data_IF_070033087926
#
_entry.id   IF_070033087926
#
_cell.length_a   1.000
_cell.length_b   1.000
_cell.length_c   1.000
_cell.angle_alpha   90.00
_cell.angle_beta   90.00
_cell.angle_gamma   90.00
#
_symmetry.space_group_name_H-M   'P 1'
#
loop_
_entity.id
_entity.type
_entity.pdbx_description
1 polymer ?
#
# COMPACT_ATOMS: atom_id res chain seq x y z
N UNK A 1 -0.03 8.22 -8.45
CA UNK A 1 1.26 9.00 -7.55
C UNK A 1 1.23 8.80 -6.22
N UNK A 2 1.75 7.54 -5.70
CA UNK A 2 2.08 7.51 -4.32
C UNK A 2 2.01 8.70 -3.42
N UNK A 3 1.59 8.77 -2.15
CA UNK A 3 1.46 9.72 -1.64
C UNK A 3 2.15 9.16 -0.06
N UNK A 4 3.65 9.80 -0.81
CA UNK A 4 4.69 9.27 -0.07
C UNK A 4 5.13 10.87 0.21
N UNK A 5 5.74 11.26 1.47
CA UNK A 5 6.35 12.51 1.91
C UNK A 5 7.37 13.23 0.81
N UNK A 6 7.30 14.61 0.57
CA UNK A 6 8.38 14.69 -0.62
C UNK A 6 9.44 13.46 -0.86
N UNK A 7 10.59 14.19 0.20
CA UNK A 7 11.89 14.17 -0.29
C UNK A 7 11.63 12.19 -0.01
N UNK A 8 10.51 11.05 0.24
CA UNK A 8 11.01 9.84 -0.23
C UNK A 8 10.26 9.64 -1.33
N UNK A 9 9.55 10.94 -2.30
CA UNK A 9 8.90 10.45 -3.54
C UNK A 9 10.30 11.15 -4.58
N UNK A 10 11.17 11.65 -3.83
CA UNK A 10 12.38 11.96 -4.86
C UNK A 10 13.25 10.93 -4.59
N UNK A 11 13.09 10.55 -3.47
CA UNK A 11 14.52 9.40 -3.34
C UNK A 11 13.53 8.10 -3.99
N UNK A 12 12.61 7.61 -4.21
CA UNK A 12 11.67 6.36 -4.63
C UNK A 12 12.05 6.65 -6.15
N UNK A 13 12.17 8.21 -7.18
CA UNK A 13 11.98 8.32 -8.22
C UNK A 13 13.66 8.27 -8.54
N UNK A 14 14.29 8.53 -7.85
CA UNK A 14 15.98 8.28 -8.07
C UNK A 14 16.52 6.99 -8.05
N UNK A 15 16.04 6.08 -7.34
CA UNK A 15 15.78 4.50 -6.96
C UNK A 15 15.66 3.74 -8.35
N UNK A 16 14.03 4.46 -8.75
CA UNK A 16 13.88 3.89 -9.72
C UNK A 16 13.80 3.86 -11.56
N UNK A 17 14.61 5.13 -11.41
CA UNK A 17 15.32 5.73 -12.66
C UNK A 17 16.06 4.61 -12.63
N UNK A 18 17.22 3.95 -11.96
CA UNK A 18 18.27 2.95 -11.66
C UNK A 18 17.84 1.56 -11.75
N UNK A 19 16.72 1.10 -11.83
CA UNK A 19 16.01 -0.51 -12.20
C UNK A 19 16.20 -0.28 -13.36
N UNK A 20 16.17 -1.77 -14.07
CA UNK A 20 16.55 -2.02 -15.56
C UNK A 20 15.11 -2.16 -15.96
N UNK A 21 14.61 -2.06 -17.31
CA UNK A 21 13.58 -2.43 -18.28
C UNK A 21 12.48 -3.45 -17.75
N UNK A 22 13.48 -4.40 -17.43
CA UNK A 22 13.01 -5.94 -17.31
C UNK A 22 11.88 -5.69 -16.35
N UNK A 23 10.99 -6.51 -16.62
CA UNK A 23 10.12 -6.62 -15.13
C UNK A 23 9.35 -5.47 -15.03
N UNK A 24 9.36 -4.61 -16.03
CA UNK A 24 8.06 -3.51 -16.14
C UNK A 24 6.69 -3.76 -16.80
N UNK A 25 6.86 -4.95 -17.61
CA UNK A 25 5.91 -5.31 -18.32
C UNK A 25 5.76 -6.95 -18.55
N UNK A 26 5.25 -7.33 -17.67
CA UNK A 26 4.76 -8.45 -17.46
C UNK A 26 3.64 -9.20 -17.48
N UNK A 27 3.63 -10.26 -18.58
CA UNK A 27 2.43 -10.95 -19.19
C UNK A 27 1.22 -11.68 -18.05
N UNK A 28 1.61 -11.34 -16.73
CA UNK A 28 1.34 -11.66 -15.40
C UNK A 28 0.76 -10.58 -14.38
N UNK A 29 -0.55 -10.35 -14.76
CA UNK A 29 -0.89 -8.98 -14.07
C UNK A 29 -1.15 -8.86 -12.36
N UNK A 30 -0.79 -10.15 -11.83
CA UNK A 30 -0.60 -9.89 -10.53
C UNK A 30 0.33 -10.36 -9.04
N UNK A 31 1.65 -10.52 -10.44
CA UNK A 31 2.65 -9.82 -9.64
C UNK A 31 3.49 -8.87 -9.44
N UNK A 32 4.06 -8.55 -8.68
CA UNK A 32 4.70 -7.36 -8.46
C UNK A 32 6.08 -6.82 -9.51
N UNK A 33 5.96 -6.13 -10.36
CA UNK A 33 7.19 -5.25 -11.01
C UNK A 33 8.58 -4.89 -9.52
N UNK A 34 9.72 -4.26 -10.24
CA UNK A 34 10.47 -3.85 -9.68
C UNK A 34 10.05 -2.55 -8.82
N UNK A 35 9.23 -2.02 -9.60
CA UNK A 35 8.55 -0.66 -9.26
C UNK A 35 7.64 -0.70 -7.93
N UNK A 36 6.92 -1.45 -8.28
CA UNK A 36 5.67 -1.87 -7.24
C UNK A 36 6.12 -2.47 -5.61
N UNK A 37 7.94 -3.29 -5.88
CA UNK A 37 8.08 -3.43 -4.55
C UNK A 37 8.57 -2.75 -3.71
N UNK A 38 9.55 -1.52 -5.03
CA UNK A 38 9.50 -0.69 -4.45
C UNK A 38 9.03 0.69 -3.98
N UNK A 39 8.08 0.86 -4.46
CA UNK A 39 7.18 1.23 -4.06
C UNK A 39 6.42 1.51 -2.78
N UNK A 40 6.25 -0.30 -2.50
CA UNK A 40 5.59 -0.57 -1.36
C UNK A 40 6.54 -0.77 -0.09
N UNK A 41 7.91 -0.44 -0.51
CA UNK A 41 8.84 -0.47 0.80
C UNK A 41 8.66 1.02 1.44
N UNK A 42 8.95 1.66 0.26
CA UNK A 42 8.22 3.72 1.08
C UNK A 42 7.64 4.06 0.87
N UNK A 43 6.19 2.93 1.03
CA UNK A 43 5.06 3.31 1.74
C UNK A 43 5.34 3.00 3.38
N UNK A 44 6.18 1.78 3.39
CA UNK A 44 6.55 1.15 4.53
C UNK A 44 6.92 2.43 5.55
N UNK A 45 8.13 2.67 4.47
CA UNK A 45 9.11 4.00 5.29
C UNK A 45 8.20 4.93 5.76
N UNK A 46 7.58 5.56 5.00
CA UNK A 46 6.64 6.65 5.30
C UNK A 46 5.92 6.85 5.96
N UNK A 47 5.05 6.02 6.04
CA UNK A 47 4.53 5.22 7.45
C UNK A 47 4.83 4.81 8.78
N UNK A 48 6.14 4.42 8.99
CA UNK A 48 6.56 4.35 10.29
C UNK A 48 7.53 5.11 10.69
N UNK A 49 7.96 6.10 10.23
CA UNK A 49 9.14 7.53 10.06
C UNK A 49 8.45 8.50 10.26
N UNK A 50 6.41 9.02 10.04
CA UNK A 50 5.65 9.51 10.56
C UNK A 50 5.24 9.35 12.03
N UNK A 51 5.77 7.92 12.67
CA UNK A 51 4.82 7.62 13.37
C UNK A 51 5.92 7.34 14.88
N UNK A 52 7.21 8.11 14.43
CA UNK A 52 8.35 8.03 15.16
C UNK A 52 9.13 6.32 15.69
N UNK A 53 8.42 5.36 14.51
CA UNK A 53 9.50 3.79 15.00
C UNK A 53 10.16 3.99 13.99
N UNK A 54 11.77 3.68 14.64
CA UNK A 54 12.86 4.15 14.09
C UNK A 54 12.51 3.19 13.16
N UNK A 55 13.43 3.75 11.66
CA UNK A 55 13.86 2.96 10.59
C UNK A 55 15.56 2.87 10.63
N UNK A 56 15.76 2.14 10.29
CA UNK A 56 17.46 1.99 10.24
C UNK A 56 17.89 2.25 8.91
N UNK A 57 17.32 2.61 7.87
CA UNK A 57 17.65 3.08 6.77
C UNK A 57 16.81 3.07 5.76
N UNK A 58 16.78 3.65 4.34
CA UNK A 58 15.38 4.01 3.50
C UNK A 58 15.81 3.33 2.17
N UNK A 59 14.86 2.67 1.42
CA UNK A 59 15.80 1.77 0.63
C UNK A 59 16.83 1.05 0.03
N UNK A 60 16.92 0.62 -0.82
CA UNK A 60 17.70 -0.55 -1.49
C UNK A 60 19.04 -0.65 -1.17
N UNK A 61 20.09 -1.31 -0.72
CA UNK A 61 21.23 -1.39 -0.21
C UNK A 61 22.04 -2.26 -1.16
N UNK A 62 21.40 -2.85 -2.19
CA UNK A 62 21.67 -2.23 -3.96
C UNK A 62 20.89 -2.70 -5.15
N UNK A 63 21.04 -1.71 -6.28
CA UNK A 63 19.95 -2.36 -7.21
C UNK A 63 19.94 -4.05 -7.12
N UNK A 64 21.01 -4.58 -7.41
CA UNK A 64 21.52 -6.00 -8.26
C UNK A 64 20.84 -6.84 -6.82
N UNK A 65 20.86 -6.48 -6.07
CA UNK A 65 20.20 -7.56 -4.63
C UNK A 65 18.61 -6.91 -4.73
N UNK A 66 17.98 -6.34 -5.29
CA UNK A 66 16.33 -5.83 -5.16
C UNK A 66 16.02 -6.38 -6.34
N UNK A 67 16.78 -6.03 -7.61
CA UNK A 67 16.34 -6.62 -8.87
C UNK A 67 16.57 -8.72 -8.81
N UNK A 68 17.65 -8.93 -8.03
CA UNK A 68 17.98 -10.39 -8.04
C UNK A 68 16.58 -11.31 -6.79
N UNK A 69 15.82 -10.30 -5.87
CA UNK A 69 15.49 -10.61 -4.93
C UNK A 69 14.03 -11.20 -5.63
N UNK A 70 13.23 -10.06 -6.72
CA UNK A 70 11.93 -9.72 -7.33
C UNK A 70 11.80 -10.71 -8.57
N UNK A 71 13.38 -10.71 -9.29
CA UNK A 71 13.39 -11.81 -10.19
C UNK A 71 12.99 -13.26 -10.00
N UNK A 72 13.42 -13.57 -9.06
CA UNK A 72 12.84 -15.13 -8.44
C UNK A 72 11.61 -15.65 -8.55
N UNK A 73 10.57 -14.41 -9.04
CA UNK A 73 9.44 -14.80 -8.98
C UNK A 73 8.94 -15.26 -10.71
N UNK A 74 10.04 -15.22 -11.36
CA UNK A 74 10.08 -15.20 -13.11
C UNK A 74 11.23 -16.70 -13.13
N UNK A 75 12.34 -17.13 -12.21
CA UNK A 75 12.28 -18.44 -12.60
C UNK A 75 11.72 -19.21 -13.22
N UNK A 76 12.51 -19.80 -14.64
CA UNK A 76 11.96 -20.94 -15.56
C UNK A 76 13.19 -21.13 -16.77
N UNK A 77 12.94 -22.16 -17.23
CA UNK A 77 13.84 -22.68 -18.21
C UNK A 77 12.85 -22.53 -19.23
N UNK A 78 13.58 -22.68 -20.80
CA UNK A 78 12.71 -22.59 -21.98
C UNK A 78 11.22 -22.23 -22.03
N UNK A 79 11.09 -20.83 -21.11
CA UNK A 79 9.59 -20.59 -21.05
C UNK A 79 8.94 -21.45 -20.12
N UNK A 80 9.35 -22.24 -19.52
CA UNK A 80 8.53 -23.28 -18.73
C UNK A 80 9.11 -22.54 -17.26
N UNK A 81 8.18 -22.31 -15.90
CA UNK A 81 8.15 -21.41 -15.12
C UNK A 81 8.36 -22.60 -14.11
N UNK A 82 9.46 -22.80 -12.96
CA UNK A 82 9.95 -23.62 -12.17
C UNK A 82 8.71 -23.88 -11.24
N UNK A 83 8.14 -22.89 -10.89
CA UNK A 83 6.65 -23.05 -10.01
C UNK A 83 5.21 -23.24 -10.68
N UNK A 84 4.77 -24.51 -9.65
CA UNK A 84 3.51 -25.20 -9.53
C UNK A 84 2.04 -24.31 -9.44
N UNK A 85 2.80 -23.03 -9.02
CA UNK A 85 1.25 -22.42 -8.68
C UNK A 85 1.50 -20.84 -8.44
N UNK A 86 0.93 -19.88 -9.00
CA UNK A 86 0.92 -18.14 -8.88
C UNK A 86 1.32 -18.02 -7.28
N UNK A 87 0.76 -18.97 -6.34
CA UNK A 87 1.04 -18.73 -4.80
C UNK A 87 2.55 -19.10 -4.57
N UNK A 88 3.14 -20.53 -5.38
CA UNK A 88 4.19 -20.42 -5.06
C UNK A 88 5.49 -19.36 -5.73
N UNK A 89 4.75 -18.32 -6.42
CA UNK A 89 5.57 -17.40 -6.97
C UNK A 89 5.52 -15.97 -5.88
N UNK A 90 4.35 -15.98 -5.35
CA UNK A 90 4.43 -15.02 -4.41
C UNK A 90 5.18 -15.20 -3.15
N UNK A 91 5.28 -16.79 -3.06
CA UNK A 91 5.47 -17.57 -2.16
C UNK A 91 7.49 -17.08 -2.06
N UNK A 92 7.68 -16.85 -2.83
CA UNK A 92 8.85 -17.37 -3.85
C UNK A 92 9.79 -15.38 -3.68
N UNK A 93 9.19 -14.25 -4.07
CA UNK A 93 8.92 -13.01 -3.87
C UNK A 93 9.16 -13.10 -1.92
N UNK A 94 7.68 -13.32 -1.31
CA UNK A 94 7.97 -13.11 0.19
C UNK A 94 9.33 -13.85 0.87
N UNK A 95 10.15 -15.22 0.49
CA UNK A 95 11.29 -15.55 0.98
C UNK A 95 11.89 -14.91 0.80
N UNK A 96 12.41 -14.68 -0.28
CA UNK A 96 13.66 -13.93 -1.40
C UNK A 96 13.51 -12.01 -0.44
N UNK A 97 13.10 -11.21 -0.20
CA UNK A 97 12.34 -10.32 0.48
C UNK A 97 12.96 -10.16 1.98
N UNK A 98 12.79 -11.37 2.42
CA UNK A 98 12.95 -12.09 4.32
C UNK A 98 14.28 -12.42 4.14
N UNK A 99 14.83 -13.41 3.40
CA UNK A 99 16.32 -13.85 3.25
C UNK A 99 17.05 -12.80 2.59
N UNK A 100 17.23 -12.32 1.61
CA UNK A 100 17.68 -11.46 0.98
C UNK A 100 18.39 -10.65 1.75
N UNK A 101 17.53 -9.92 2.31
CA UNK A 101 17.46 -8.56 2.50
C UNK A 101 17.84 -7.06 1.93
N UNK A 102 16.73 -6.97 1.18
CA UNK A 102 17.38 -6.14 -0.24
C UNK A 102 17.17 -4.93 0.13
N UNK A 103 16.59 -4.78 1.25
CA UNK A 103 16.61 -3.22 1.67
C UNK A 103 17.71 -2.50 3.16
N UNK A 104 17.32 -1.58 3.18
CA UNK A 104 18.18 -1.36 4.63
C UNK A 104 17.88 -1.88 6.06
N UNK A 105 16.11 -1.18 6.01
CA UNK A 105 15.64 -2.31 7.22
C UNK A 105 14.51 -2.47 6.42
N UNK A 106 12.97 -2.71 7.24
CA UNK A 106 11.54 -3.02 7.21
C UNK A 106 11.57 -4.36 6.28
N UNK A 107 12.76 -4.78 5.67
CA UNK A 107 12.38 -6.18 5.08
C UNK A 107 11.55 -7.20 5.19
N UNK A 108 10.92 -7.46 6.26
CA UNK A 108 9.72 -8.12 6.86
C UNK A 108 8.44 -7.83 6.32
N UNK A 109 8.65 -6.20 7.03
CA UNK A 109 7.48 -5.57 6.23
C UNK A 109 6.62 -5.36 5.33
N UNK A 110 7.96 -5.27 4.41
CA UNK A 110 8.15 -5.19 3.00
C UNK A 110 7.69 -6.76 2.64
N UNK A 111 8.08 -7.60 2.86
CA UNK A 111 7.84 -8.93 2.64
C UNK A 111 6.11 -9.35 3.12
N UNK A 112 5.74 -8.95 4.16
CA UNK A 112 4.37 -8.84 4.43
C UNK A 112 3.12 -8.31 3.49
N UNK A 113 3.65 -6.79 3.33
CA UNK A 113 2.80 -6.45 2.62
C UNK A 113 2.83 -6.64 0.82
N UNK A 114 3.86 -6.67 0.17
CA UNK A 114 4.00 -7.35 -1.03
C UNK A 114 3.21 -8.97 -0.91
N UNK A 115 3.41 -9.78 -0.19
CA UNK A 115 2.31 -11.15 0.07
C UNK A 115 1.12 -10.05 -0.15
N UNK A 116 0.87 -9.74 0.56
CA UNK A 116 -0.69 -9.05 0.75
C UNK A 116 -1.34 -8.36 -0.80
N UNK A 117 -0.48 -7.74 -1.60
CA UNK A 117 -0.66 -7.16 -2.68
C UNK A 117 -1.28 -7.81 -3.58
N UNK A 118 0.15 -8.87 -3.74
CA UNK A 118 -0.27 -9.59 -4.79
C UNK A 118 -1.38 -11.02 -4.90
N UNK A 119 -1.44 -11.09 -3.81
CA UNK A 119 -3.07 -11.66 -3.05
C UNK A 119 -4.59 -10.92 -3.82
N UNK A 120 -3.73 -9.96 -3.34
CA UNK A 120 -5.02 -8.69 -3.63
C UNK A 120 -5.25 -8.34 -4.91
N UNK A 121 -4.03 -8.13 -5.89
CA UNK A 121 -4.44 -8.58 -7.44
C UNK A 121 -4.57 -9.73 -8.03
N UNK A 122 -4.88 -11.00 -7.20
CA UNK A 122 -5.36 -12.33 -7.62
C UNK A 122 -7.35 -11.81 -7.16
N UNK A 123 -7.29 -11.28 -6.59
CA UNK A 123 -8.71 -11.32 -5.89
C UNK A 123 -9.15 -11.51 -4.95
N UNK A 124 -7.97 -11.97 -4.41
CA UNK A 124 -8.11 -12.65 -2.91
C UNK A 124 -7.86 -11.85 -1.54
N UNK A 125 -8.30 -12.16 -0.41
CA UNK A 125 -7.84 -11.77 1.12
C UNK A 125 -7.58 -13.37 1.43
N UNK A 126 -6.27 -12.88 2.31
CA UNK A 126 -5.65 -13.68 3.69
C UNK A 126 -6.81 -13.90 4.69
N UNK A 127 -6.79 -14.94 5.11
CA UNK A 127 -7.90 -15.69 6.49
C UNK A 127 -6.98 -15.77 7.27
N UNK A 128 -6.32 -16.16 7.15
CA UNK A 128 -5.58 -16.27 8.82
C UNK A 128 -5.10 -14.93 9.62
N UNK A 129 -5.12 -15.50 10.90
CA UNK A 129 -4.96 -13.93 11.80
C UNK A 129 -3.50 -13.26 11.86
N UNK A 130 -3.70 -12.07 11.67
CA UNK A 130 -2.55 -11.24 11.67
C UNK A 130 -1.36 -11.64 12.20
N UNK A 131 -1.47 -12.60 13.58
CA UNK A 131 -0.44 -12.74 14.57
C UNK A 131 -0.09 -14.50 13.73
N UNK A 132 -0.98 -14.87 13.30
CA UNK A 132 -0.16 -15.81 12.82
C UNK A 132 0.63 -15.97 11.26
N UNK A 133 0.49 -14.75 10.50
CA UNK A 133 0.74 -14.28 9.64
C UNK A 133 2.23 -14.10 9.87
N UNK A 134 2.11 -12.99 10.94
CA UNK A 134 3.40 -12.33 10.97
C UNK A 134 4.59 -13.42 12.14
N UNK A 135 4.09 -14.12 12.38
CA UNK A 135 4.59 -15.94 12.93
C UNK A 135 5.08 -16.64 11.86
N UNK A 136 4.68 -16.52 10.81
CA UNK A 136 4.97 -17.32 9.35
C UNK A 136 6.33 -16.48 8.83
N UNK A 137 6.34 -15.12 8.87
CA UNK A 137 7.31 -14.17 8.46
C UNK A 137 8.50 -14.40 9.44
N UNK A 138 8.32 -14.35 10.57
CA UNK A 138 9.61 -14.25 11.88
C UNK A 138 9.94 -15.81 11.51
N UNK A 139 9.13 -16.81 10.92
CA UNK A 139 9.82 -18.24 10.35
C UNK A 139 10.70 -18.24 9.77
N UNK A 140 10.30 -17.90 8.83
CA UNK A 140 11.16 -17.62 7.53
C UNK A 140 12.60 -17.09 7.82
N UNK A 141 12.55 -15.95 8.54
CA UNK A 141 13.75 -14.90 8.89
C UNK A 141 14.58 -15.93 10.13
N UNK A 142 14.34 -16.90 10.86
CA UNK A 142 14.90 -17.26 12.14
C UNK A 142 15.23 -18.77 10.88
N UNK A 143 14.66 -19.01 10.20
CA UNK A 143 14.92 -20.49 9.40
C UNK A 143 13.88 -21.68 10.05
N UNK A 144 13.50 -21.30 11.64
CA UNK A 144 12.56 -22.30 11.90
C UNK A 144 11.51 -22.70 11.24
N UNK A 145 10.74 -22.46 9.79
CA UNK A 145 10.53 -22.90 8.58
C UNK A 145 11.13 -23.75 8.12
N UNK A 146 12.28 -24.40 8.28
CA UNK A 146 12.55 -25.42 7.96
C UNK A 146 12.52 -26.44 8.78
N UNK A 147 11.92 -26.53 10.18
CA UNK A 147 11.93 -27.19 11.03
C UNK A 147 10.52 -27.53 10.78
N UNK A 148 9.44 -27.23 10.18
CA UNK A 148 7.93 -27.88 10.22
C UNK A 148 7.64 -28.82 9.34
N UNK A 149 7.02 -29.93 10.19
CA UNK A 149 6.81 -31.25 9.99
C UNK A 149 6.95 -31.17 8.24
N UNK A 150 5.85 -30.77 7.53
CA UNK A 150 5.04 -30.47 5.75
C UNK A 150 6.88 -30.25 5.17
N UNK A 151 7.97 -29.34 5.75
CA UNK A 151 8.80 -28.91 4.92
C UNK A 151 9.70 -30.22 5.15
N UNK A 152 10.00 -30.42 6.35
CA UNK A 152 10.89 -31.39 6.15
C UNK A 152 10.48 -33.07 5.44
N UNK A 153 9.35 -33.02 5.35
CA UNK A 153 8.90 -34.29 4.61
C UNK A 153 8.81 -34.25 3.06
N UNK A 154 8.71 -32.72 2.53
CA UNK A 154 9.17 -32.41 1.17
C UNK A 154 10.42 -32.39 1.01
N UNK A 155 11.15 -32.46 1.72
CA UNK A 155 13.20 -32.06 1.47
C UNK A 155 13.42 -33.49 1.54
N UNK A 156 12.63 -34.54 2.44
CA UNK A 156 13.21 -36.10 2.16
C UNK A 156 12.31 -36.69 0.97
N UNK A 157 11.84 -35.82 0.88
CA UNK A 157 11.19 -36.34 -0.95
C UNK A 157 11.99 -35.99 -2.06
N UNK A 158 12.47 -34.79 -2.01
CA UNK A 158 13.69 -34.33 -3.02
C UNK A 158 13.23 -33.08 -3.37
N UNK A 159 12.26 -32.82 -3.10
CA UNK A 159 11.27 -31.76 -3.15
C UNK A 159 12.27 -30.25 -3.67
N UNK A 160 12.92 -29.62 -5.06
CA UNK A 160 13.98 -28.54 -5.10
C UNK A 160 13.77 -27.55 -4.33
N UNK A 161 12.26 -27.51 -3.62
CA UNK A 161 12.35 -25.73 -2.85
C UNK A 161 11.06 -26.25 -2.00
N UNK A 162 11.16 -26.53 -0.97
CA UNK A 162 10.57 -27.22 -0.17
C UNK A 162 9.78 -26.08 0.67
N UNK A 163 10.58 -25.14 1.48
CA UNK A 163 10.01 -23.89 2.27
C UNK A 163 9.08 -23.13 0.79
N UNK A 164 9.51 -22.36 -0.54
CA UNK A 164 8.61 -22.30 -0.76
C UNK A 164 7.18 -23.04 -1.80
N UNK A 165 7.46 -24.06 -1.49
CA UNK A 165 6.14 -24.80 -1.85
C UNK A 165 5.21 -24.85 -0.44
N UNK A 166 5.65 -25.14 0.49
CA UNK A 166 5.04 -24.75 1.77
C UNK A 166 4.66 -23.45 1.70
N UNK A 167 5.01 -22.51 1.72
CA UNK A 167 4.75 -21.31 1.69
C UNK A 167 3.35 -20.98 0.48
N UNK A 168 3.43 -21.42 -0.57
CA UNK A 168 2.56 -21.60 -1.63
C UNK A 168 1.38 -22.41 -1.00
N UNK A 169 1.19 -23.20 -0.86
CA UNK A 169 0.04 -24.44 -0.15
C UNK A 169 -0.09 -23.43 1.03
N UNK A 170 0.39 -22.72 1.82
CA UNK A 170 0.24 -22.07 2.98
C UNK A 170 -0.70 -20.55 2.38
N UNK A 171 -0.53 -19.55 1.57
CA UNK A 171 -0.98 -18.84 0.83
C UNK A 171 -2.43 -19.30 0.72
N UNK A 172 -2.43 -20.36 -0.72
CA UNK A 172 -3.63 -20.78 -1.09
C UNK A 172 -4.72 -21.30 -0.10
N UNK A 173 -4.29 -22.20 0.54
CA UNK A 173 -5.06 -22.65 1.95
C UNK A 173 -5.86 -21.50 2.60
N UNK A 174 -5.17 -20.67 2.87
CA UNK A 174 -5.38 -19.32 3.97
C UNK A 174 -6.04 -18.09 3.23
N UNK A 175 -6.55 -18.39 2.04
CA UNK A 175 -6.72 -17.13 1.24
C UNK A 175 -8.06 -17.78 0.88
N UNK A 176 -9.11 -16.57 0.58
CA UNK A 176 -10.35 -16.85 0.29
C UNK A 176 -10.43 -15.50 -1.24
N UNK A 177 -11.47 -15.93 -2.11
CA UNK A 177 -11.99 -15.00 -3.26
C UNK A 177 -12.84 -14.24 -2.42
N UNK A 178 -12.16 -12.54 -2.56
CA UNK A 178 -12.66 -10.89 -2.30
C UNK A 178 -13.65 -11.16 -3.22
N UNK A 179 -14.96 -10.86 -2.44
CA UNK A 179 -16.00 -9.91 -3.63
C UNK A 179 -15.16 -8.39 -3.29
N UNK A 180 -14.84 -7.83 -4.57
CA UNK A 180 -14.56 -6.56 -4.83
C UNK A 180 -15.06 -5.82 -3.43
N UNK A 181 -14.15 -4.75 -2.81
CA UNK A 181 -14.55 -4.33 -1.89
C UNK A 181 -15.08 -2.54 -2.17
N UNK A 182 -16.70 -2.55 -2.08
CA UNK A 182 -17.39 -1.62 -2.93
C UNK A 182 -17.81 -1.24 -1.71
N UNK A 183 -17.44 -0.74 -0.51
CA UNK A 183 -17.48 0.40 0.47
C UNK A 183 -17.98 1.59 -0.16
N UNK A 184 -19.05 2.21 -0.44
CA UNK A 184 -19.48 3.26 -0.64
C UNK A 184 -19.75 4.54 0.51
N UNK A 185 -19.32 5.89 -0.06
CA UNK A 185 -19.54 6.94 1.19
C UNK A 185 -20.45 7.89 1.69
N UNK A 186 -21.08 7.91 3.03
CA UNK A 186 -22.56 9.29 1.97
C UNK A 186 -21.33 10.40 2.18
N UNK A 187 -22.50 11.21 0.88
CA UNK A 187 -21.61 12.33 0.62
C UNK A 187 -21.67 13.30 2.12
N UNK A 188 -22.22 12.83 3.16
CA UNK A 188 -22.35 13.62 4.44
C UNK A 188 -20.37 13.47 4.78
N UNK A 189 -20.19 12.09 4.89
CA UNK A 189 -18.96 11.28 5.50
C UNK A 189 -18.02 12.63 4.51
N UNK A 190 -18.08 12.75 3.14
CA UNK A 190 -17.21 13.55 3.19
C UNK A 190 -17.00 14.84 2.80
N UNK A 191 -18.33 15.35 2.58
CA UNK A 191 -18.38 16.75 3.56
C UNK A 191 -18.02 16.58 4.97
N UNK A 192 -17.85 15.77 6.01
CA UNK A 192 -17.37 15.99 7.34
C UNK A 192 -15.63 16.08 6.89
N UNK A 193 -14.87 15.49 6.18
CA UNK A 193 -13.50 14.85 6.16
C UNK A 193 -13.15 16.37 5.21
N UNK A 194 -13.51 16.74 4.07
CA UNK A 194 -13.35 18.43 3.49
C UNK A 194 -13.06 19.59 4.61
N UNK A 195 -14.19 19.59 5.13
CA UNK A 195 -14.50 20.45 6.42
C UNK A 195 -13.16 20.74 7.36
N UNK A 196 -12.44 19.03 7.44
CA UNK A 196 -11.48 19.25 8.35
C UNK A 196 -10.12 19.56 7.66
N UNK A 197 -10.37 19.63 6.83
CA UNK A 197 -8.67 20.30 5.78
C UNK A 197 -9.01 21.80 5.23
N UNK A 198 -9.69 22.64 5.75
CA UNK A 198 -9.80 24.18 5.39
C UNK A 198 -10.71 24.30 3.92
N UNK A 199 -11.76 23.07 3.89
CA UNK A 199 -12.67 22.96 2.67
C UNK A 199 -13.75 23.18 3.08
N UNK A 200 -15.05 23.09 2.23
CA UNK A 200 -16.42 23.09 2.38
C UNK A 200 -16.98 23.19 1.07
N UNK A 201 -18.62 22.68 1.18
CA UNK A 201 -19.23 22.58 0.03
C UNK A 201 -20.32 23.71 0.09
N UNK A 202 -21.00 24.88 -0.65
CA UNK A 202 -21.49 25.96 -0.75
C UNK A 202 -22.21 25.42 -2.03
N UNK A 203 -23.43 26.42 -2.12
CA UNK A 203 -24.17 26.61 -3.31
C UNK A 203 -25.00 25.79 -3.91
N UNK A 204 -25.17 24.73 -3.57
CA UNK A 204 -25.61 23.46 -4.15
C UNK A 204 -26.91 23.69 -4.77
N UNK A 205 -26.92 23.56 -6.27
CA UNK A 205 -27.18 23.98 -7.89
C UNK A 205 -27.86 23.34 -8.89
N UNK A 206 -29.00 22.74 -9.10
CA UNK A 206 -29.01 21.92 -10.45
C UNK A 206 -28.23 20.26 -10.21
N UNK A 207 -28.26 19.69 -9.41
CA UNK A 207 -27.19 18.02 -8.95
C UNK A 207 -26.02 18.23 -8.93
N UNK A 208 -25.48 19.93 -8.65
CA UNK A 208 -23.88 20.22 -8.45
C UNK A 208 -23.52 21.09 -6.75
N UNK A 209 -22.70 20.69 -6.52
CA UNK A 209 -22.31 21.84 -5.38
C UNK A 209 -20.70 21.85 -5.40
N UNK A 210 -21.05 23.49 -5.14
CA UNK A 210 -19.02 24.33 -5.10
C UNK A 210 -18.10 23.52 -3.51
N UNK A 211 -17.53 23.03 -4.27
CA UNK A 211 -15.90 23.13 -3.42
C UNK A 211 -15.56 24.22 -3.11
N UNK A 212 -15.43 24.98 -2.11
CA UNK A 212 -14.57 26.25 -1.78
C UNK A 212 -14.05 25.80 -0.23
N UNK A 213 -12.48 27.11 -0.45
CA UNK A 213 -11.60 27.03 0.61
C UNK A 213 -11.97 28.34 1.57
N UNK A 214 -12.08 27.84 2.94
CA UNK A 214 -12.02 28.87 3.44
C UNK A 214 -10.83 29.72 3.93
N UNK A 215 -10.84 30.95 3.86
CA UNK A 215 -9.94 32.15 3.59
C UNK A 215 -10.06 32.88 4.48
N UNK A 216 -8.87 32.82 5.85
CA UNK A 216 -9.35 34.50 7.23
C UNK A 216 -8.22 34.91 6.72
N UNK A 217 -8.43 36.13 6.27
CA UNK A 217 -7.67 37.36 6.01
C UNK A 217 -7.22 37.95 7.93
N UNK A 218 -6.76 38.35 8.10
CA UNK A 218 -6.09 39.19 9.23
C UNK A 218 -5.93 40.48 8.44
N UNK A 219 -7.00 41.81 8.68
CA UNK A 219 -7.11 43.01 8.28
C UNK A 219 -6.62 43.99 9.66
N UNK A 220 -5.63 44.50 9.67
CA UNK A 220 -4.89 45.64 10.46
C UNK A 220 -5.68 47.30 10.36
N UNK A 221 -6.81 47.70 11.20
CA UNK A 221 -6.79 48.95 11.36
C UNK A 221 -6.38 49.55 12.28
N UNK A 222 -6.40 50.74 12.06
CA UNK A 222 -5.74 52.14 13.49
C UNK A 222 -5.84 51.50 14.52
N UNK A 223 -6.98 51.21 14.88
CA UNK A 223 -6.90 51.29 16.29
C UNK A 223 -7.62 49.57 16.56
N UNK A 224 -7.96 48.31 15.54
CA UNK A 224 -8.40 47.53 15.59
C UNK A 224 -7.99 46.36 14.85
N UNK A 225 -7.75 45.25 15.10
CA UNK A 225 -7.64 44.28 14.08
C UNK A 225 -9.10 43.44 13.94
N UNK A 226 -9.03 43.07 13.00
CA UNK A 226 -10.55 42.57 12.77
C UNK A 226 -10.20 41.03 11.49
N UNK A 227 -10.49 40.00 11.48
CA UNK A 227 -10.74 38.65 11.03
C UNK A 227 -11.66 38.56 9.80
N UNK A 228 -11.63 38.95 8.61
CA UNK A 228 -12.58 38.50 7.64
C UNK A 228 -12.64 37.29 7.47
N UNK A 229 -13.72 36.43 7.15
CA UNK A 229 -13.64 35.69 6.71
C UNK A 229 -14.33 35.47 5.49
N UNK A 230 -13.62 34.66 4.14
CA UNK A 230 -14.08 34.45 2.99
C UNK A 230 -13.60 33.82 2.39
N UNK A 231 -15.25 32.73 1.27
CA UNK A 231 -14.63 31.63 0.86
C UNK A 231 -14.65 31.99 -1.07
N UNK A 232 -13.79 31.41 -1.38
CA UNK A 232 -12.92 31.21 -2.23
C UNK A 232 -14.01 30.30 -3.04
N UNK A 233 -14.60 29.80 -4.49
CA UNK A 233 -14.57 28.49 -5.62
C UNK A 233 -13.29 28.15 -5.45
N UNK A 234 -13.06 26.94 -5.69
CA UNK A 234 -12.41 25.77 -6.16
C UNK A 234 -12.82 24.74 -7.05
N UNK A 235 -14.19 24.45 -7.13
CA UNK A 235 -14.59 23.45 -8.17
C UNK A 235 -15.72 23.36 -8.11
N UNK A 236 -16.46 22.28 -8.16
CA UNK A 236 -17.61 21.83 -8.13
C UNK A 236 -17.97 20.36 -8.85
N UNK A 237 -18.91 19.67 -7.95
CA UNK A 237 -18.94 18.55 -7.96
C UNK A 237 -20.62 17.83 -8.25
N UNK A 238 -20.83 16.82 -8.66
CA UNK A 238 -21.87 16.14 -8.57
C UNK A 238 -22.50 15.46 -7.16
N UNK A 239 -23.75 16.22 -7.11
CA UNK A 239 -23.85 16.41 -5.96
C UNK A 239 -26.01 15.88 -5.69
N UNK A 240 -26.16 15.07 -5.10
CA UNK A 240 -27.78 14.26 -5.43
C UNK A 240 -28.20 13.58 -3.36
N UNK A 241 -27.37 14.80 -2.43
CA UNK A 241 -27.95 14.71 -0.77
C UNK A 241 -27.03 14.10 -0.51
N UNK A 242 -27.35 14.41 0.63
CA UNK A 242 -26.33 14.14 2.48
C UNK A 242 -26.11 12.53 2.27
N UNK A 243 -26.92 11.84 1.85
CA UNK A 243 -27.24 10.36 2.02
C UNK A 243 -27.06 9.46 1.34
N UNK A 244 -26.37 10.08 0.02
CA UNK A 244 -26.50 9.72 -0.96
C UNK A 244 -24.49 8.90 -1.43
N UNK A 245 -24.55 7.69 -1.84
CA UNK A 245 -22.67 7.40 -2.60
C UNK A 245 -22.45 8.24 -3.26
N UNK A 246 -20.97 8.64 -2.95
CA UNK A 246 -20.35 9.38 -3.77
C UNK A 246 -19.40 8.42 -4.56
N UNK A 247 -19.58 8.50 -5.87
CA UNK A 247 -19.13 7.96 -6.95
C UNK A 247 -17.68 7.65 -7.23
N UNK A 248 -16.43 7.09 -7.18
CA UNK A 248 -14.96 7.07 -7.30
C UNK A 248 -14.55 8.27 -7.80
N UNK A 249 -15.21 8.63 -9.44
CA UNK A 249 -14.79 9.62 -10.16
C UNK A 249 -15.42 10.72 -9.45
N UNK A 250 -15.99 10.82 -8.68
CA UNK A 250 -16.54 11.90 -8.04
C UNK A 250 -15.30 12.88 -6.87
N UNK A 251 -14.83 11.39 -6.34
CA UNK A 251 -13.92 11.38 -5.05
C UNK A 251 -12.35 11.94 -5.91
N UNK A 252 -12.28 10.94 -6.85
CA UNK A 252 -11.02 11.44 -7.60
C UNK A 252 -10.98 13.16 -7.67
N UNK A 253 -11.85 13.61 -8.58
CA UNK A 253 -12.05 14.41 -8.78
C UNK A 253 -11.90 16.19 -7.80
N UNK A 254 -12.87 15.80 -6.72
CA UNK A 254 -12.47 16.11 -4.83
C UNK A 254 -11.30 16.31 -4.63
N UNK A 255 -10.68 15.49 -4.86
CA UNK A 255 -8.96 14.99 -4.54
C UNK A 255 -8.05 16.16 -5.48
N UNK A 256 -8.30 16.39 -6.51
CA UNK A 256 -7.82 16.75 -7.52
C UNK A 256 -7.57 18.43 -7.41
N UNK A 257 -8.86 18.60 -6.56
CA UNK A 257 -9.51 20.33 -6.83
C UNK A 257 -9.02 20.60 -5.55
N UNK A 258 -9.01 20.07 -4.37
CA UNK A 258 -8.72 20.12 -3.05
C UNK A 258 -7.09 20.21 -2.74
N UNK A 259 -5.91 19.72 -3.76
CA UNK A 259 -4.45 19.32 -3.50
C UNK A 259 -4.67 18.83 -2.45
N UNK A 260 -6.07 17.94 -2.04
CA UNK A 260 -5.58 16.98 -0.76
C UNK A 260 -4.65 15.99 -0.74
N UNK A 261 -3.78 16.05 -0.18
CA UNK A 261 -2.80 14.50 -0.12
C UNK A 261 -2.75 14.08 1.17
N UNK A 262 -2.14 12.63 1.29
CA UNK A 262 -2.58 12.06 2.64
C UNK A 262 -2.05 12.73 3.68
N UNK A 263 -1.27 13.57 3.38
CA UNK A 263 -0.15 14.71 4.36
C UNK A 263 -1.28 15.52 5.38
N UNK A 264 -2.35 16.04 4.71
CA UNK A 264 -2.87 17.04 4.59
C UNK A 264 -4.60 16.02 5.92
N UNK A 265 -3.98 15.01 6.28
CA UNK A 265 -4.74 14.03 7.37
C UNK A 265 -6.00 14.36 7.09
N UNK A 266 -6.41 13.98 6.16
CA UNK A 266 -8.11 13.78 5.13
C UNK A 266 -8.11 12.34 5.49
N UNK A 267 -9.31 12.36 6.49
CA UNK A 267 -9.79 11.43 6.90
C UNK A 267 -9.09 9.77 6.40
N UNK A 268 -8.16 9.04 6.91
CA UNK A 268 -7.97 7.61 5.85
C UNK A 268 -8.19 6.65 5.64
N UNK A 269 -9.77 6.83 6.21
CA UNK A 269 -10.97 5.71 5.92
C UNK A 269 -11.95 5.85 4.63
N UNK A 270 -11.72 7.22 4.54
CA UNK A 270 -12.17 7.56 3.31
C UNK A 270 -11.59 7.62 2.20
N UNK A 271 -10.55 8.29 2.22
CA UNK A 271 -9.73 8.13 0.86
C UNK A 271 -9.07 6.68 0.32
N UNK A 272 -9.62 5.64 1.47
CA UNK A 272 -9.10 4.63 1.38
C UNK A 272 -10.18 3.49 0.30
N UNK A 273 -10.38 4.25 -0.94
CA UNK A 273 -11.15 3.52 -1.96
C UNK A 273 -10.48 4.04 -3.33
N UNK A 274 -9.39 5.12 -3.18
CA UNK A 274 -8.99 5.42 -4.38
C UNK A 274 -7.26 5.05 -3.94
N UNK A 275 -7.28 4.79 -2.32
CA UNK A 275 -5.50 4.58 -2.02
C UNK A 275 -5.20 3.17 -2.71
N UNK A 276 -4.19 3.26 -3.18
CA UNK A 276 -3.14 2.39 -3.53
C UNK A 276 -3.41 1.16 -3.20
N UNK A 277 -3.53 0.10 -3.04
CA UNK A 277 -4.46 -1.13 -2.11
C UNK A 277 -3.10 -1.56 -1.52
N UNK A 278 -2.44 -0.87 -1.37
CA UNK A 278 -0.88 -0.52 -0.12
C UNK A 278 -0.80 -0.21 0.77
N UNK A 279 -1.57 1.10 0.55
CA UNK A 279 -1.96 2.21 1.93
C UNK A 279 -3.30 1.56 2.67
N UNK A 280 -4.21 1.22 1.90
CA UNK A 280 -5.32 0.50 2.76
C UNK A 280 -4.79 -0.82 3.08
N UNK A 281 -3.82 -1.59 2.80
CA UNK A 281 -3.16 -2.64 3.21
C UNK A 281 -2.56 -2.57 4.73
N UNK A 282 -1.53 -1.15 4.45
CA UNK A 282 -1.12 -0.70 5.84
C UNK A 282 -1.71 -0.63 6.74
N UNK A 283 -2.77 0.31 7.02
CA UNK A 283 -3.45 0.59 7.33
C UNK A 283 -4.55 -0.71 8.19
N UNK A 284 -4.70 -1.51 7.42
CA UNK A 284 -5.67 -2.56 7.68
C UNK A 284 -4.57 -3.57 8.79
N UNK A 285 -3.39 -3.75 8.31
CA UNK A 285 -2.46 -4.43 9.22
C UNK A 285 -1.65 -3.54 10.56
N UNK A 286 -1.50 -2.69 10.22
CA UNK A 286 -0.51 -1.49 11.06
C UNK A 286 -0.09 -2.43 12.07
N UNK A 287 -0.97 -2.88 12.95
CA UNK A 287 -0.64 -3.57 14.85
C UNK A 287 0.56 -4.93 13.85
N UNK A 288 0.19 -5.61 12.88
CA UNK A 288 1.06 -6.39 12.58
C UNK A 288 2.40 -6.10 12.15
N UNK A 289 2.60 -5.37 10.83
CA UNK A 289 3.14 -4.51 10.48
C UNK A 289 4.42 -3.96 11.51
N UNK A 290 3.92 -2.90 12.60
CA UNK A 290 4.17 -2.74 13.99
C UNK A 290 4.84 -3.53 15.06
N UNK A 291 4.51 -4.79 14.95
CA UNK A 291 5.30 -5.60 15.71
C UNK A 291 6.41 -6.08 15.20
N UNK A 292 6.15 -6.67 13.80
CA UNK A 292 7.73 -6.93 12.84
C UNK A 292 8.69 -6.29 12.54
N UNK A 293 8.77 -5.10 13.24
CA UNK A 293 9.83 -3.61 13.27
C UNK A 293 10.63 -4.24 14.53
N UNK A 294 10.31 -5.09 15.71
CA UNK A 294 10.84 -5.96 16.93
C UNK A 294 10.88 -7.21 16.68
N UNK A 295 10.71 -8.33 15.84
CA UNK A 295 11.14 -9.56 16.07
C UNK A 295 11.55 -9.73 15.07
#
# INVERSE_FOLDING_TARGET
>A
MLLLSKPLAQELKRVSQSLPDFGRNIEAPHLLTYDDVLEAHFCIADYFMEQDYGIGGIGPKSVNGLVSTVERQWMGFQGVTVYKSEYERIASLLYGLIKNHPFHDANKRTAFLCALLQLHRMGRTITVGQKDFEDLMVSIADNSIKSKAAVRKMDKQGHPRPEIAYLGRYLEKNSRRSARLSRTIKFRELRYIISKHGFDFDNPFKGSIDIVVREEKTVRGFFRTTVVKNKRKVGAIAYHGEGVDVPDNTLKHVRQICGLTDQDGFDGEVLLRDAQPTFQLINSYREALQRLAYR
#
